data_IF_148367603219
#
_entry.id   IF_148367603219
#
_cell.length_a   1.000
_cell.length_b   1.000
_cell.length_c   1.000
_cell.angle_alpha   90.00
_cell.angle_beta   90.00
_cell.angle_gamma   90.00
#
_symmetry.space_group_name_H-M   'P 1'
#
loop_
_entity.id
_entity.type
_entity.pdbx_description
1 polymer ?
#
# COMPACT_ATOMS: atom_id res chain seq x y z
N UNK A 1 -25.97 13.38 13.57
CA UNK A 1 -25.14 14.16 12.94
C UNK A 1 -25.67 13.88 11.18
N UNK A 2 -26.13 14.57 10.13
CA UNK A 2 -26.47 13.85 9.13
C UNK A 2 -25.34 14.43 8.22
N UNK A 3 -24.90 13.32 7.50
CA UNK A 3 -23.46 13.23 6.53
C UNK A 3 -24.58 13.94 5.58
N UNK A 4 -23.48 14.82 4.98
CA UNK A 4 -23.69 15.56 3.71
C UNK A 4 -23.62 13.96 2.60
N UNK A 5 -24.37 13.51 2.06
CA UNK A 5 -23.91 12.65 0.90
C UNK A 5 -24.05 12.86 -0.34
N UNK A 6 -24.27 14.34 -0.91
CA UNK A 6 -24.07 14.65 -2.21
C UNK A 6 -23.21 14.29 -3.30
N UNK A 7 -22.98 14.71 -4.23
CA UNK A 7 -22.16 14.10 -5.41
C UNK A 7 -20.92 15.34 -5.49
N UNK A 8 -21.00 16.44 -5.32
CA UNK A 8 -20.44 17.36 -5.29
C UNK A 8 -19.61 17.52 -4.15
N UNK A 9 -20.43 17.15 -3.02
CA UNK A 9 -19.27 16.60 -1.35
C UNK A 9 -18.77 15.06 -1.79
N UNK A 10 -18.82 14.58 -2.29
CA UNK A 10 -18.27 13.37 -2.27
C UNK A 10 -16.75 13.57 -3.52
N UNK A 11 -17.28 14.29 -4.62
CA UNK A 11 -15.92 14.83 -5.27
C UNK A 11 -15.24 15.91 -4.24
N UNK A 12 -15.55 16.61 -3.24
CA UNK A 12 -14.81 17.26 -3.05
C UNK A 12 -13.83 16.73 -2.08
N UNK A 13 -14.27 15.78 -1.23
CA UNK A 13 -13.66 14.69 -0.28
C UNK A 13 -12.76 13.52 -1.20
N UNK A 14 -13.12 13.30 -2.36
CA UNK A 14 -12.22 12.30 -3.49
C UNK A 14 -10.97 13.79 -3.52
N UNK A 15 -11.33 14.65 -4.32
CA UNK A 15 -10.13 15.44 -4.24
C UNK A 15 -9.05 15.76 -3.47
N UNK A 16 -9.83 15.67 -2.29
CA UNK A 16 -8.76 16.51 -0.89
C UNK A 16 -7.82 15.47 -0.47
N UNK A 17 -8.48 14.40 -0.68
CA UNK A 17 -7.90 12.96 -0.23
C UNK A 17 -7.00 12.18 -1.06
N UNK A 18 -7.02 12.57 -2.88
CA UNK A 18 -6.11 12.31 -4.06
C UNK A 18 -4.49 13.27 -3.89
N UNK A 19 -5.49 14.66 -3.40
CA UNK A 19 -3.69 15.82 -3.52
C UNK A 19 -3.50 15.39 -2.31
N UNK A 20 -3.55 14.29 -1.57
CA UNK A 20 -2.62 14.00 -0.27
C UNK A 20 -1.91 12.33 -0.36
N UNK A 21 -2.23 12.28 -1.34
CA UNK A 21 -1.15 10.63 -1.88
C UNK A 21 0.20 11.52 -2.08
N UNK A 22 1.14 10.42 -0.98
CA UNK A 22 2.32 10.44 -1.26
C UNK A 22 2.57 10.42 -3.01
N UNK A 23 2.08 9.42 -3.80
CA UNK A 23 2.22 9.29 -5.38
C UNK A 23 0.73 9.12 -6.47
N UNK A 24 1.08 9.05 -7.10
CA UNK A 24 -0.04 8.62 -7.82
C UNK A 24 -0.88 7.68 -7.76
N UNK A 25 -1.98 7.31 -8.44
CA UNK A 25 -2.79 5.85 -8.14
C UNK A 25 -2.15 4.82 -9.36
N UNK A 26 -1.88 5.84 -10.26
CA UNK A 26 -1.03 4.36 -11.74
C UNK A 26 0.47 4.36 -11.03
N UNK A 27 0.66 5.48 -10.47
CA UNK A 27 2.30 4.30 -9.90
C UNK A 27 2.66 2.79 -9.54
N UNK A 28 3.92 2.69 -11.16
CA UNK A 28 4.04 2.03 -10.57
C UNK A 28 5.17 1.06 -9.46
N UNK A 29 5.37 2.17 -8.77
CA UNK A 29 6.25 1.87 -7.44
C UNK A 29 5.46 1.61 -6.19
N UNK A 30 5.52 0.67 -5.35
CA UNK A 30 5.10 -0.01 -4.11
C UNK A 30 5.51 1.29 -2.84
N UNK A 31 4.59 1.71 -2.43
CA UNK A 31 5.35 2.78 -1.39
C UNK A 31 5.04 1.79 0.25
N UNK A 32 6.38 1.67 0.76
CA UNK A 32 6.51 0.52 1.77
C UNK A 32 6.75 1.34 3.07
N UNK A 33 6.53 1.09 4.57
CA UNK A 33 6.55 1.76 5.65
C UNK A 33 7.29 0.60 6.88
N UNK A 34 8.10 0.70 6.79
CA UNK A 34 8.73 0.23 8.23
C UNK A 34 8.87 0.23 9.44
N UNK A 35 7.81 -0.45 10.09
CA UNK A 35 7.16 0.18 11.49
C UNK A 35 7.94 -0.85 12.93
N UNK A 36 8.04 -0.15 13.93
CA UNK A 36 8.75 -0.44 14.92
C UNK A 36 10.02 -1.38 14.70
N UNK A 37 10.54 -0.64 14.12
CA UNK A 37 12.25 -1.17 13.82
C UNK A 37 12.98 -0.99 15.26
N UNK A 38 13.83 -1.82 16.06
CA UNK A 38 13.96 -2.10 16.88
C UNK A 38 15.41 -2.37 16.17
N UNK A 39 16.65 -1.64 16.43
CA UNK A 39 18.07 -1.98 16.58
C UNK A 39 18.91 -1.77 17.58
N UNK A 40 19.96 -2.27 17.88
CA UNK A 40 20.97 -2.64 18.63
C UNK A 40 22.12 -2.46 17.99
N UNK A 41 23.32 -1.86 19.20
CA UNK A 41 24.69 -1.92 18.42
C UNK A 41 25.13 -2.72 17.39
N UNK A 42 24.89 -3.92 18.24
CA UNK A 42 25.28 -5.45 17.06
C UNK A 42 24.53 -5.53 15.79
N UNK A 43 23.32 -5.02 16.15
CA UNK A 43 22.33 -4.55 14.54
C UNK A 43 21.71 -3.43 14.43
N UNK A 44 22.86 -2.57 13.51
CA UNK A 44 22.65 -1.50 13.31
C UNK A 44 21.44 -1.32 11.66
N UNK A 45 21.39 -0.47 11.69
CA UNK A 45 20.11 0.02 10.23
C UNK A 45 20.59 -0.64 9.52
N UNK A 46 20.49 -0.90 8.18
CA UNK A 46 21.07 -1.70 7.22
C UNK A 46 21.07 -0.17 6.04
N UNK A 47 22.72 0.21 6.11
CA UNK A 47 22.77 1.15 5.47
C UNK A 47 21.69 0.90 3.96
N UNK A 48 21.13 2.75 3.98
CA UNK A 48 20.55 2.46 2.70
C UNK A 48 18.90 2.70 2.95
N UNK A 49 18.46 1.30 3.60
CA UNK A 49 17.22 1.41 4.05
C UNK A 49 16.23 2.46 4.89
N UNK A 50 15.62 2.74 4.43
CA UNK A 50 14.44 4.22 4.40
C UNK A 50 13.17 3.64 5.19
N UNK A 51 12.90 4.06 6.59
CA UNK A 51 11.70 3.51 6.90
C UNK A 51 10.55 3.59 6.75
N UNK A 52 10.47 5.15 5.39
CA UNK A 52 9.34 5.16 4.50
C UNK A 52 9.82 5.64 3.71
N UNK A 53 9.78 5.00 1.61
CA UNK A 53 10.18 5.26 1.42
C UNK A 53 9.02 4.14 -0.19
N UNK A 54 9.68 4.18 -1.52
CA UNK A 54 8.98 3.81 -2.61
C UNK A 54 9.78 2.76 -3.43
N UNK A 55 9.35 1.73 -3.65
CA UNK A 55 10.52 0.42 -4.53
C UNK A 55 9.83 0.11 -5.47
N UNK A 56 10.18 -0.13 -6.66
CA UNK A 56 9.70 -1.19 -8.12
C UNK A 56 9.02 -2.29 -7.29
N UNK A 57 10.13 -3.39 -6.28
CA UNK A 57 9.98 -4.51 -5.82
C UNK A 57 9.95 -4.70 -4.03
N UNK A 58 9.40 -5.12 -3.57
CA UNK A 58 10.03 -5.56 -2.24
C UNK A 58 9.80 -7.35 -2.39
N UNK A 59 11.40 -7.56 -1.77
CA UNK A 59 11.62 -8.74 -1.49
C UNK A 59 11.47 -8.95 0.71
N UNK A 60 10.87 -10.02 1.20
CA UNK A 60 10.82 -9.96 2.50
C UNK A 60 11.32 -11.60 2.95
N UNK A 61 12.14 -11.74 3.87
CA UNK A 61 12.55 -13.33 4.27
C UNK A 61 12.28 -13.11 5.82
N UNK A 62 11.00 -14.01 6.10
CA UNK A 62 10.80 -13.86 7.77
C UNK A 62 11.80 -14.89 8.38
N UNK A 63 12.31 -14.33 9.36
CA UNK A 63 13.28 -14.91 10.33
C UNK A 63 11.83 -15.01 11.67
N UNK A 64 11.33 -15.23 11.75
CA UNK A 64 10.10 -14.66 12.87
C UNK A 64 9.77 -16.56 13.19
N UNK A 65 9.54 -17.06 14.58
CA UNK A 65 9.08 -18.33 14.87
C UNK A 65 7.37 -17.94 14.51
N UNK A 66 7.06 -17.19 15.05
CA UNK A 66 5.19 -16.73 14.35
C UNK A 66 5.01 -15.83 14.59
N UNK A 67 5.07 -15.42 12.99
CA UNK A 67 4.38 -14.28 12.25
C UNK A 67 3.17 -14.56 11.14
N UNK A 68 2.83 -13.47 10.86
CA UNK A 68 1.66 -13.75 9.78
C UNK A 68 1.69 -12.63 8.47
N UNK A 69 1.66 -13.15 6.92
CA UNK A 69 1.65 -11.61 6.05
C UNK A 69 -0.57 -11.54 6.05
N UNK A 70 -0.33 -10.19 6.36
CA UNK A 70 -1.87 -10.09 5.85
C UNK A 70 -1.86 -8.99 4.46
N UNK A 71 -3.15 -9.24 3.71
CA UNK A 71 -3.36 -8.95 2.54
C UNK A 71 -4.85 -8.40 2.68
N UNK A 72 -4.70 -7.09 1.94
CA UNK A 72 -6.18 -6.32 2.10
C UNK A 72 -6.98 -6.32 3.66
N UNK A 73 -6.00 -6.80 4.31
CA UNK A 73 -6.59 -6.00 5.91
C UNK A 73 -7.90 -7.72 5.82
N UNK A 74 -8.10 -9.07 5.11
CA UNK A 74 -8.83 -9.89 5.36
C UNK A 74 -8.09 -11.44 5.43
N UNK A 75 -7.31 -11.13 4.75
CA UNK A 75 -6.62 -12.58 4.83
C UNK A 75 -5.12 -12.42 5.20
N UNK A 76 -5.24 -13.77 5.98
CA UNK A 76 -3.82 -14.05 6.45
C UNK A 76 -3.34 -15.17 6.45
N UNK A 77 -1.78 -15.47 6.24
CA UNK A 77 -1.14 -16.62 5.78
C UNK A 77 -0.18 -16.22 6.65
N UNK A 78 0.41 -17.67 7.43
CA UNK A 78 1.48 -17.91 8.23
C UNK A 78 2.94 -17.72 7.23
N UNK A 79 3.50 -16.91 7.78
CA UNK A 79 4.76 -16.40 7.43
C UNK A 79 6.35 -16.51 8.38
N UNK A 80 6.44 -17.81 8.85
CA UNK A 80 7.42 -17.99 9.50
C UNK A 80 9.01 -17.69 8.93
N UNK A 81 10.01 -18.38 9.76
CA UNK A 81 11.41 -18.41 9.59
C UNK A 81 11.42 -19.50 8.01
N UNK A 82 12.20 -18.80 7.55
CA UNK A 82 12.53 -19.10 5.96
C UNK A 82 11.10 -18.90 5.08
N UNK A 83 9.92 -18.37 5.37
CA UNK A 83 9.12 -17.80 4.33
C UNK A 83 9.69 -16.68 3.67
N UNK A 84 9.57 -16.69 1.79
CA UNK A 84 9.44 -15.73 1.54
C UNK A 84 8.29 -15.25 0.85
N UNK A 85 8.02 -13.75 0.80
CA UNK A 85 7.18 -12.49 0.18
C UNK A 85 7.97 -11.73 -0.99
N UNK A 86 7.68 -11.92 -2.59
CA UNK A 86 7.40 -10.71 -3.35
C UNK A 86 6.70 -10.01 -3.93
N UNK A 87 6.65 -8.44 -3.50
CA UNK A 87 6.14 -8.02 -3.85
C UNK A 87 6.23 -7.10 -4.83
N UNK A 88 5.36 -6.47 -6.43
CA UNK A 88 5.67 -6.68 -7.54
C UNK A 88 4.48 -5.62 -8.40
N UNK A 89 4.31 -4.89 -9.15
CA UNK A 89 3.26 -4.25 -9.83
C UNK A 89 3.80 -4.95 -10.93
N UNK A 90 2.50 -5.27 -11.72
CA UNK A 90 2.22 -5.93 -12.70
C UNK A 90 1.24 -5.20 -13.75
N UNK A 91 1.42 -4.79 -14.57
CA UNK A 91 0.77 -3.96 -16.01
C UNK A 91 -0.96 -4.36 -16.04
N UNK A 92 -0.64 -5.73 -16.40
CA UNK A 92 -1.55 -6.70 -16.52
C UNK A 92 -2.67 -7.30 -15.25
N UNK A 93 -1.99 -6.90 -14.54
CA UNK A 93 -3.20 -7.15 -12.96
C UNK A 93 -4.08 -5.72 -12.25
N UNK A 94 -3.64 -4.55 -13.65
CA UNK A 94 -4.12 -3.44 -13.06
C UNK A 94 -5.88 -3.51 -12.87
N UNK A 95 -6.45 -3.09 -11.85
CA UNK A 95 -7.99 -2.52 -11.47
C UNK A 95 -8.39 -1.74 -12.54
N UNK A 96 -9.44 -2.27 -13.67
CA UNK A 96 -10.14 -1.62 -14.46
C UNK A 96 -11.17 -0.41 -14.01
N UNK A 97 -10.88 0.90 -14.33
CA UNK A 97 -11.59 1.73 -13.50
C UNK A 97 -12.49 2.15 -14.79
N UNK A 98 -14.20 1.74 -14.03
CA UNK A 98 -14.67 3.02 -15.40
C UNK A 98 -15.18 4.20 -14.84
N UNK A 99 -14.97 4.77 -15.74
CA UNK A 99 -15.30 6.74 -15.61
C UNK A 99 -16.49 6.85 -15.97
N UNK A 100 -17.72 6.75 -15.13
CA UNK A 100 -18.77 7.21 -15.89
C UNK A 100 -19.35 8.62 -16.03
N UNK A 101 -19.56 9.04 -17.05
CA UNK A 101 -19.89 10.52 -17.65
C UNK A 101 -21.26 10.70 -17.69
N UNK A 102 -21.35 12.19 -16.26
CA UNK A 102 -22.98 12.35 -15.79
C UNK A 102 -23.61 13.09 -16.64
N UNK A 103 -22.96 13.67 -18.04
CA UNK A 103 -23.85 14.04 -19.18
C UNK A 103 -23.85 13.03 -19.83
N UNK A 104 -24.08 11.64 -19.79
CA UNK A 104 -24.54 11.27 -20.86
C UNK A 104 -25.89 10.52 -20.73
N UNK A 105 -26.76 10.59 -21.75
CA UNK A 105 -28.41 10.12 -21.06
C UNK A 105 -27.91 8.74 -20.76
N UNK A 106 -28.96 8.54 -20.58
CA UNK A 106 -29.51 6.80 -19.78
C UNK A 106 -30.72 7.20 -20.77
#
# INVERSE_FOLDING_TARGET
>A
MKMDTTLEKAREVAEKYNQKLMFPADSEYLAYSVREYITFEEWPTPRGLRVRDRAGAVRVRSHCTDAGLVVDGSVSFPFNDGTEALLEIHPEDSLMTVQMDDALPY
#
